data_IF_625224998254
#
_entry.id   IF_625224998254
#
_cell.length_a   1.000
_cell.length_b   1.000
_cell.length_c   1.000
_cell.angle_alpha   90.00
_cell.angle_beta   90.00
_cell.angle_gamma   90.00
#
_symmetry.space_group_name_H-M   'P 1'
#
loop_
_entity.id
_entity.type
_entity.pdbx_description
1 polymer ?
#
# COMPACT_ATOMS: atom_id res chain seq x y z
N UNK A 1 39.58 -31.61 45.17
CA UNK A 1 38.54 -31.34 44.13
C UNK A 1 38.46 -30.12 43.43
N UNK A 2 38.32 -30.09 42.14
CA UNK A 2 38.60 -29.03 40.91
C UNK A 2 36.94 -28.41 40.79
N UNK A 3 36.55 -27.18 40.61
CA UNK A 3 36.12 -26.67 40.13
C UNK A 3 36.12 -25.48 38.96
N UNK A 4 36.25 -25.70 38.45
CA UNK A 4 35.87 -24.66 37.54
C UNK A 4 34.74 -23.89 37.29
N UNK A 5 34.52 -22.77 37.60
CA UNK A 5 33.30 -21.90 36.62
C UNK A 5 33.86 -20.57 36.17
N UNK A 6 34.12 -21.34 34.69
CA UNK A 6 33.54 -19.97 33.66
C UNK A 6 32.32 -18.85 33.66
N UNK A 7 32.71 -18.20 33.37
CA UNK A 7 32.23 -16.90 33.01
C UNK A 7 30.87 -16.79 32.04
N UNK A 8 30.31 -15.28 32.69
CA UNK A 8 29.26 -14.72 31.14
C UNK A 8 28.98 -13.30 31.70
N UNK A 9 30.02 -12.68 30.38
CA UNK A 9 29.73 -11.77 30.19
C UNK A 9 28.25 -11.75 29.37
N UNK A 10 27.79 -10.23 30.17
CA UNK A 10 26.41 -10.30 29.63
C UNK A 10 27.03 -9.33 28.67
N UNK A 11 27.05 -8.99 27.51
CA UNK A 11 26.81 -7.95 26.26
C UNK A 11 25.54 -7.58 26.21
N UNK A 12 25.41 -6.22 25.64
CA UNK A 12 24.51 -5.50 25.79
C UNK A 12 24.10 -6.29 24.25
N UNK A 13 22.54 -6.26 24.59
CA UNK A 13 21.90 -5.57 22.90
C UNK A 13 20.95 -4.69 23.54
N UNK A 14 21.34 -3.25 23.37
CA UNK A 14 20.22 -2.25 23.18
C UNK A 14 19.35 -2.24 22.65
N UNK A 15 17.90 -2.47 23.02
CA UNK A 15 16.61 -2.48 22.14
C UNK A 15 16.90 -0.63 21.38
N UNK A 16 17.23 -0.61 20.43
CA UNK A 16 16.96 0.12 19.45
C UNK A 16 16.03 0.10 18.87
N UNK A 17 14.81 0.95 19.72
CA UNK A 17 13.53 1.19 19.51
C UNK A 17 13.82 2.11 17.84
N UNK A 18 14.29 1.43 17.26
CA UNK A 18 13.45 1.73 15.87
C UNK A 18 11.90 2.12 15.91
N UNK A 19 11.42 3.68 16.05
CA UNK A 19 10.23 4.07 16.07
C UNK A 19 10.47 4.72 14.53
N UNK A 20 10.48 3.57 13.90
CA UNK A 20 10.21 3.89 12.19
C UNK A 20 9.19 5.18 12.10
N UNK A 21 9.41 6.18 11.65
CA UNK A 21 8.63 7.19 11.93
C UNK A 21 7.39 7.43 10.72
N UNK A 22 6.75 6.61 10.96
CA UNK A 22 5.52 5.93 9.94
C UNK A 22 4.22 7.13 10.74
N UNK A 23 4.63 8.09 11.61
CA UNK A 23 4.03 8.67 12.61
C UNK A 23 3.38 10.46 11.37
N UNK A 24 1.93 10.33 11.43
CA UNK A 24 1.94 11.67 11.48
C UNK A 24 1.45 12.65 10.34
N UNK A 25 0.61 12.19 9.19
CA UNK A 25 -0.53 13.40 8.50
C UNK A 25 -1.59 12.11 7.71
N UNK A 26 -3.20 12.43 7.90
CA UNK A 26 -3.89 12.21 7.07
C UNK A 26 -3.16 12.30 5.64
N UNK A 27 -3.22 10.84 5.48
CA UNK A 27 -2.40 10.30 3.93
C UNK A 27 -4.00 10.96 2.86
N UNK A 28 -3.79 11.82 2.36
CA UNK A 28 -4.32 12.48 0.95
C UNK A 28 -3.93 11.54 -0.36
N UNK A 29 -4.70 10.49 -0.23
CA UNK A 29 -4.46 9.75 -0.99
C UNK A 29 -6.00 9.71 -2.61
N UNK A 30 -6.12 10.10 -3.67
CA UNK A 30 -7.17 10.30 -4.85
C UNK A 30 -7.48 9.12 -5.24
N UNK A 31 -8.49 8.49 -4.55
CA UNK A 31 -9.48 7.14 -5.05
C UNK A 31 -9.97 7.65 -6.66
N UNK A 32 -10.01 7.46 -7.61
CA UNK A 32 -10.34 8.24 -9.05
C UNK A 32 -11.05 9.51 -8.96
N UNK A 33 -9.91 10.22 -8.13
CA UNK A 33 -9.69 11.90 -8.49
C UNK A 33 -10.54 12.84 -6.95
N UNK A 34 -11.16 12.12 -6.35
CA UNK A 34 -11.35 12.30 -5.08
C UNK A 34 -10.35 12.49 -3.76
N UNK A 35 -9.96 13.12 -3.02
CA UNK A 35 -8.58 13.00 -2.11
C UNK A 35 -9.48 12.16 -0.82
N UNK A 36 -9.16 11.13 -0.89
CA UNK A 36 -9.45 10.23 0.25
C UNK A 36 -8.30 10.13 1.49
N UNK A 37 -8.79 11.00 2.83
CA UNK A 37 -8.20 10.92 3.51
C UNK A 37 -8.15 9.94 4.00
N UNK A 38 -7.30 9.16 4.71
CA UNK A 38 -7.19 7.69 5.74
C UNK A 38 -6.69 8.61 6.79
N UNK A 39 -7.90 8.24 8.12
CA UNK A 39 -7.40 9.02 9.18
C UNK A 39 -6.20 8.41 10.27
N UNK A 40 -5.13 8.93 10.63
CA UNK A 40 -4.21 8.25 11.73
C UNK A 40 -4.11 7.52 12.32
N UNK A 41 -5.69 7.30 12.80
CA UNK A 41 -5.44 6.35 13.83
C UNK A 41 -6.66 4.58 13.32
N UNK A 42 -7.00 5.10 11.69
CA UNK A 42 -7.33 3.98 10.85
C UNK A 42 -5.92 3.26 10.34
N UNK A 43 -4.71 3.71 10.25
CA UNK A 43 -3.72 3.10 9.53
C UNK A 43 -3.25 1.88 10.36
N UNK A 44 -3.06 1.69 11.52
CA UNK A 44 -2.58 0.34 12.20
C UNK A 44 -3.42 -0.74 11.83
N UNK A 45 -5.23 -0.54 11.41
CA UNK A 45 -5.50 -1.37 11.12
C UNK A 45 -5.60 -2.11 10.09
N UNK A 46 -5.57 -1.00 9.15
CA UNK A 46 -4.98 -1.34 7.65
C UNK A 46 -3.98 -2.04 7.26
N UNK A 47 -3.01 -1.97 7.94
CA UNK A 47 -1.64 -2.76 7.50
C UNK A 47 -2.11 -4.14 8.39
N UNK A 48 -2.67 -4.03 9.42
CA UNK A 48 -2.88 -5.76 9.68
C UNK A 48 -3.41 -6.29 8.81
N UNK A 49 -4.71 -5.94 8.10
CA UNK A 49 -4.90 -6.67 7.21
C UNK A 49 -4.21 -7.57 6.06
N UNK A 50 -2.90 -6.96 5.49
CA UNK A 50 -2.00 -7.51 4.67
C UNK A 50 -1.37 -8.75 5.15
N UNK A 51 -0.97 -9.64 4.67
CA UNK A 51 0.29 -10.84 4.93
C UNK A 51 1.19 -10.28 4.99
N UNK A 52 1.78 -11.02 6.36
CA UNK A 52 3.69 -10.85 6.52
C UNK A 52 4.53 -10.35 5.21
N UNK A 53 4.26 -11.18 4.32
CA UNK A 53 4.84 -11.56 3.14
C UNK A 53 4.31 -10.33 2.03
N UNK A 54 3.83 -9.47 1.99
CA UNK A 54 2.97 -8.52 1.36
C UNK A 54 3.86 -6.66 1.37
N UNK A 55 4.68 -6.93 2.33
CA UNK A 55 5.61 -6.01 2.46
C UNK A 55 6.70 -6.25 1.93
N UNK A 56 8.08 -7.44 1.46
CA UNK A 56 8.41 -7.83 0.84
C UNK A 56 8.35 -7.90 -0.42
N UNK A 57 7.24 -8.21 -1.12
CA UNK A 57 6.72 -7.70 -2.32
C UNK A 57 6.26 -6.19 -2.83
N UNK A 58 5.88 -5.95 -1.85
CA UNK A 58 5.38 -4.13 -2.11
C UNK A 58 6.94 -3.62 -2.46
N UNK A 59 8.04 -4.12 -1.73
CA UNK A 59 9.29 -3.58 -1.67
C UNK A 59 9.94 -3.20 -3.16
N UNK A 60 9.28 -4.59 -3.84
CA UNK A 60 9.91 -4.58 -5.46
C UNK A 60 9.01 -3.78 -6.31
N UNK A 61 8.13 -2.63 -5.92
CA UNK A 61 7.67 -1.56 -6.39
C UNK A 61 8.58 -0.71 -6.64
N UNK A 62 8.58 -0.08 -8.03
CA UNK A 62 9.35 1.56 -8.58
C UNK A 62 9.02 2.70 -7.53
N UNK A 63 8.06 2.97 -6.72
CA UNK A 63 7.59 3.86 -6.18
C UNK A 63 8.53 4.33 -4.81
N UNK A 64 8.36 5.55 -4.28
CA UNK A 64 8.88 5.56 -2.94
C UNK A 64 8.34 4.51 -2.27
N UNK A 65 8.73 4.40 -1.24
CA UNK A 65 8.50 4.07 0.08
C UNK A 65 7.19 4.13 0.89
N UNK A 66 7.00 5.65 0.93
CA UNK A 66 5.84 6.47 1.51
C UNK A 66 4.99 6.30 0.56
N UNK A 67 5.22 6.16 -0.87
CA UNK A 67 4.17 6.31 -1.57
C UNK A 67 3.69 4.75 -1.73
N UNK A 68 3.86 3.49 -1.92
CA UNK A 68 3.91 2.07 -1.85
C UNK A 68 3.01 1.75 -0.72
N UNK A 69 3.46 2.54 0.18
CA UNK A 69 2.41 1.96 1.34
C UNK A 69 0.96 3.09 1.74
N UNK A 70 1.08 4.15 1.25
CA UNK A 70 -0.20 4.95 1.03
C UNK A 70 -0.94 3.98 -0.30
N UNK A 71 -0.40 3.30 -1.27
CA UNK A 71 -1.28 2.54 -2.08
C UNK A 71 -1.51 1.67 -1.13
N UNK A 72 -1.10 0.68 -0.70
CA UNK A 72 -1.68 -0.44 0.63
C UNK A 72 -2.44 -0.14 1.30
N UNK A 73 -2.19 1.21 2.54
CA UNK A 73 -3.51 1.45 3.51
C UNK A 73 -4.64 1.89 2.21
N UNK A 74 -4.62 2.39 0.88
CA UNK A 74 -5.91 3.29 0.19
C UNK A 74 -6.62 1.44 -0.29
N UNK A 75 -5.62 0.51 -0.72
CA UNK A 75 -6.26 -0.54 -1.63
C UNK A 75 -6.95 -1.29 -0.35
N UNK A 76 -6.40 -1.41 1.11
CA UNK A 76 -7.03 -2.01 2.77
C UNK A 76 -8.26 -1.03 2.89
N UNK A 77 -8.30 0.35 2.41
CA UNK A 77 -9.63 1.00 3.04
C UNK A 77 -10.69 0.73 1.67
N UNK A 78 -10.24 0.87 0.64
CA UNK A 78 -11.05 0.21 -0.33
C UNK A 78 -11.90 -1.19 -0.06
N UNK A 79 -11.04 -2.02 0.35
CA UNK A 79 -11.82 -2.95 0.69
C UNK A 79 -12.42 -3.37 1.69
N UNK A 80 -11.51 -2.71 2.84
CA UNK A 80 -12.89 -3.19 4.15
C UNK A 80 -13.97 -2.29 3.90
N UNK A 81 -14.15 -1.56 2.82
CA UNK A 81 -15.51 -0.60 3.18
C UNK A 81 -16.34 -0.84 1.73
N UNK A 82 -16.14 -2.55 1.22
CA UNK A 82 -16.45 -2.05 -0.19
C UNK A 82 -17.94 -2.99 0.27
N UNK A 83 -19.08 -3.22 -0.69
CA UNK A 83 -20.14 -3.80 -0.91
C UNK A 83 -20.33 -5.76 -0.14
N UNK A 84 -18.27 -6.14 -0.39
CA UNK A 84 -18.40 -7.12 0.62
C UNK A 84 -17.10 -7.35 0.90
N UNK A 85 -17.16 -6.50 2.89
CA UNK A 85 -16.22 -6.11 3.16
C UNK A 85 -15.34 -7.39 3.28
N UNK A 86 -13.51 -7.13 3.06
CA UNK A 86 -12.54 -7.72 3.06
C UNK A 86 -11.42 -7.49 4.32
N UNK A 87 -10.84 -8.64 5.60
CA UNK A 87 -10.27 -7.88 6.30
C UNK A 87 -8.90 -8.84 6.10
N UNK A 88 -8.78 -9.56 4.92
CA UNK A 88 -7.25 -10.38 4.74
C UNK A 88 -7.02 -10.60 3.49
N UNK A 89 -5.89 -9.46 3.17
CA UNK A 89 -5.40 -8.83 1.85
C UNK A 89 -4.05 -9.60 1.95
N UNK A 90 -3.38 -9.99 0.68
CA UNK A 90 -2.29 -10.62 0.44
C UNK A 90 -1.75 -9.69 -1.15
N UNK A 91 -0.52 -9.50 -1.15
CA UNK A 91 0.34 -8.61 -1.86
C UNK A 91 1.10 -10.09 -2.83
N UNK A 92 0.12 -10.51 -4.41
CA UNK A 92 1.06 -11.24 -4.98
C UNK A 92 2.06 -10.87 -5.61
N UNK A 93 1.95 -9.85 -6.72
CA UNK A 93 3.09 -9.38 -7.07
C UNK A 93 3.07 -8.14 -7.05
N UNK A 94 4.03 -7.43 -7.96
CA UNK A 94 4.17 -5.70 -8.07
C UNK A 94 4.87 -5.77 -9.62
N UNK A 95 3.76 -5.61 -10.80
CA UNK A 95 4.56 -5.47 -11.99
C UNK A 95 4.24 -3.94 -12.67
N UNK A 96 5.56 -3.51 -13.33
CA UNK A 96 5.68 -2.54 -14.08
C UNK A 96 5.32 -2.53 -15.39
N UNK A 97 4.19 -1.36 -15.47
CA UNK A 97 3.72 -1.38 -16.74
C UNK A 97 4.08 -0.36 -17.67
N UNK A 98 3.84 -0.57 -19.05
CA UNK A 98 4.02 0.69 -19.58
C UNK A 98 3.08 1.97 -19.15
N UNK A 99 3.72 2.88 -19.38
CA UNK A 99 2.90 4.56 -18.69
C UNK A 99 2.53 5.00 -20.66
N UNK A 100 1.37 4.43 -20.48
CA UNK A 100 0.38 5.11 -21.64
C UNK A 100 -0.62 5.59 -20.95
N UNK A 101 -1.99 6.79 -21.68
CA UNK A 101 -2.59 7.63 -20.86
C UNK A 101 -3.57 6.85 -20.94
N UNK A 102 -4.43 6.33 -19.91
CA UNK A 102 -5.85 6.18 -19.60
C UNK A 102 -7.19 6.48 -18.91
N UNK A 103 -8.02 6.31 -19.04
CA UNK A 103 -9.15 6.68 -18.82
C UNK A 103 -9.88 6.00 -17.17
N UNK A 104 -9.58 6.46 -15.70
CA UNK A 104 -10.20 6.11 -14.80
C UNK A 104 -12.16 6.43 -14.53
N UNK A 105 -12.66 5.32 -14.53
CA UNK A 105 -13.93 5.80 -14.04
C UNK A 105 -14.26 6.31 -12.54
N UNK A 106 -14.57 7.00 -12.23
CA UNK A 106 -14.69 7.94 -11.34
C UNK A 106 -16.43 7.44 -11.24
N UNK A 107 -16.88 6.39 -10.49
CA UNK A 107 -18.06 6.06 -9.96
C UNK A 107 -18.71 6.79 -9.25
N UNK A 108 -17.93 7.01 -7.95
CA UNK A 108 -18.75 7.77 -7.13
C UNK A 108 -18.90 9.82 -7.13
N UNK A 109 -18.25 10.06 -8.92
CA UNK A 109 -18.82 10.90 -9.08
C UNK A 109 -19.41 11.05 -10.42
N UNK A 110 -19.35 9.99 -11.33
CA UNK A 110 -19.98 9.64 -12.34
C UNK A 110 -19.37 10.48 -13.25
N UNK A 111 -17.93 10.82 -12.74
CA UNK A 111 -17.07 11.36 -13.93
C UNK A 111 -16.39 10.62 -14.32
N UNK A 112 -15.41 10.70 -15.23
CA UNK A 112 -14.21 9.99 -16.32
C UNK A 112 -12.96 10.83 -16.40
N UNK A 113 -11.60 9.98 -15.39
CA UNK A 113 -10.93 11.23 -16.05
C UNK A 113 -10.25 10.63 -16.71
N UNK A 114 -9.04 11.21 -17.95
CA UNK A 114 -8.04 11.07 -18.21
C UNK A 114 -6.82 11.26 -17.11
N UNK A 115 -5.80 10.61 -17.37
CA UNK A 115 -4.67 10.29 -16.23
C UNK A 115 -3.27 10.00 -16.83
N UNK A 116 -2.56 10.81 -17.14
CA UNK A 116 -1.43 10.42 -17.66
C UNK A 116 -0.08 10.02 -16.92
N UNK A 117 0.25 9.08 -16.45
CA UNK A 117 1.20 8.77 -15.09
C UNK A 117 2.49 9.39 -15.69
N UNK A 118 3.33 9.13 -14.58
CA UNK A 118 5.28 9.24 -14.87
C UNK A 118 5.40 7.41 -14.22
N UNK A 119 4.15 7.06 -14.19
CA UNK A 119 4.65 6.08 -13.66
C UNK A 119 3.28 4.73 -13.23
N UNK A 120 3.28 4.02 -14.27
CA UNK A 120 2.41 3.03 -13.48
C UNK A 120 2.45 1.24 -13.56
N UNK A 121 2.00 0.81 -12.50
CA UNK A 121 2.06 -0.81 -11.43
C UNK A 121 0.68 -1.58 -11.38
N UNK A 122 1.13 -2.44 -11.73
CA UNK A 122 -0.14 -3.44 -11.65
C UNK A 122 0.20 -4.58 -10.92
N UNK A 123 -0.59 -4.49 -9.74
CA UNK A 123 -0.76 -4.85 -8.31
C UNK A 123 -1.67 -6.06 -8.03
N UNK A 124 -1.05 -7.60 -8.41
CA UNK A 124 -2.19 -8.48 -8.02
C UNK A 124 -2.08 -8.54 -6.90
N UNK A 125 -3.56 -8.69 -6.00
CA UNK A 125 -4.30 -8.28 -4.73
C UNK A 125 -5.07 -9.46 -4.82
N UNK A 126 -4.94 -10.54 -3.84
CA UNK A 126 -6.05 -11.25 -3.08
C UNK A 126 -6.51 -10.72 -2.03
N UNK A 127 -7.71 -11.20 -1.76
CA UNK A 127 -8.75 -10.04 -1.21
C UNK A 127 -9.91 -11.93 -0.41
N UNK A 128 -9.59 -11.85 0.75
CA UNK A 128 -10.45 -13.10 1.15
C UNK A 128 -10.77 -14.32 0.09
N UNK A 129 -9.38 -14.60 -0.61
CA UNK A 129 -9.68 -15.77 -1.44
C UNK A 129 -10.27 -15.39 -2.67
N UNK A 130 -10.55 -14.15 -3.22
CA UNK A 130 -10.33 -14.11 -4.41
C UNK A 130 -9.48 -12.82 -4.89
N UNK A 131 -8.95 -13.02 -6.12
CA UNK A 131 -8.01 -12.22 -6.92
C UNK A 131 -8.09 -11.13 -7.87
N UNK A 132 -7.59 -9.98 -7.60
CA UNK A 132 -7.81 -9.32 -8.46
C UNK A 132 -6.69 -8.06 -8.83
N UNK A 133 -6.48 -7.79 -10.16
CA UNK A 133 -5.40 -6.74 -10.08
C UNK A 133 -5.54 -5.03 -10.15
N UNK A 134 -5.40 -4.88 -9.34
CA UNK A 134 -5.11 -3.24 -9.39
C UNK A 134 -4.44 -2.47 -9.90
N UNK A 135 -4.29 -1.09 -10.32
CA UNK A 135 -3.73 -0.69 -11.21
C UNK A 135 -3.19 0.89 -10.20
N UNK A 136 -1.51 1.31 -9.64
CA UNK A 136 -1.39 2.06 -8.90
C UNK A 136 -0.67 2.87 -9.77
N UNK A 137 -0.93 4.49 -9.54
CA UNK A 137 -0.07 5.24 -10.46
C UNK A 137 0.45 6.60 -9.80
N UNK A 138 0.99 7.58 -10.71
CA UNK A 138 1.03 8.90 -10.52
C UNK A 138 0.37 9.60 -11.23
N UNK A 139 0.20 10.95 -11.11
CA UNK A 139 -0.83 11.56 -12.37
C UNK A 139 0.31 12.90 -12.51
N UNK A 140 1.19 13.04 -13.50
CA UNK A 140 1.86 13.90 -13.66
C UNK A 140 1.57 14.98 -13.92
N UNK A 141 -0.29 15.55 -14.42
CA UNK A 141 -0.95 16.12 -14.11
C UNK A 141 -1.44 16.97 -12.73
N UNK A 142 -1.37 16.07 -11.64
CA UNK A 142 -1.89 16.48 -10.32
C UNK A 142 -0.61 15.77 -9.32
N UNK A 143 0.40 17.09 -9.28
CA UNK A 143 1.43 16.69 -8.46
C UNK A 143 1.03 16.45 -6.88
N UNK A 144 -0.15 16.98 -6.75
CA UNK A 144 -0.69 16.75 -4.82
C UNK A 144 -1.43 15.38 -4.96
N UNK A 145 -1.77 14.53 -6.00
CA UNK A 145 -2.01 13.46 -5.99
C UNK A 145 -0.75 11.92 -5.32
N UNK A 146 -1.51 12.03 -4.35
CA UNK A 146 0.00 10.81 -3.80
C UNK A 146 -0.20 9.78 -4.36
N UNK A 147 -1.27 9.16 -4.61
CA UNK A 147 -1.21 7.46 -5.26
C UNK A 147 -2.64 7.54 -6.05
N UNK A 148 -2.92 7.26 -7.06
CA UNK A 148 -3.98 6.75 -7.45
C UNK A 148 -4.24 5.45 -7.86
N UNK A 149 -5.56 4.68 -7.14
CA UNK A 149 -5.66 3.51 -7.20
C UNK A 149 -7.37 2.99 -8.00
N UNK A 150 -6.85 2.23 -9.44
CA UNK A 150 -8.10 1.70 -9.71
C UNK A 150 -8.07 0.05 -10.19
N UNK A 151 -9.15 -0.27 -10.27
CA UNK A 151 -9.78 -1.48 -10.46
C UNK A 151 -9.09 -1.78 -11.87
N UNK A 152 -8.36 -3.12 -12.45
CA UNK A 152 -8.24 -3.44 -13.58
C UNK A 152 -9.61 -3.92 -14.14
N UNK A 153 -10.68 -3.45 -14.99
CA UNK A 153 -11.09 -3.97 -15.66
C UNK A 153 -10.72 -5.22 -16.94
N UNK A 154 -10.86 -6.40 -16.80
CA UNK A 154 -10.91 -7.72 -17.43
C UNK A 154 -10.44 -6.68 -19.14
N UNK A 155 -10.04 -6.77 -20.05
CA UNK A 155 -10.15 -6.46 -21.26
C UNK A 155 -10.42 -7.68 -21.94
#
# INVERSE_FOLDING_TARGET
MRTTHFGALALAAGMSACSSPWLGADAKIHVSGKPAVIASDQIPQLREMWTPDSIAVARTSGFSESYWLSAMDLIARMKSSSATPCRRLALLAVVARPVDEFVVDNRAEGTTQTVKPNRLEEWQVESCGARSVVRVFDDRLRPDMKVGVSGAVPR
#
